data_IF_921720754547
#
_entry.id   IF_921720754547
#
_cell.length_a   1.000
_cell.length_b   1.000
_cell.length_c   1.000
_cell.angle_alpha   90.00
_cell.angle_beta   90.00
_cell.angle_gamma   90.00
#
_symmetry.space_group_name_H-M   'P 1'
#
loop_
_entity.id
_entity.type
_entity.pdbx_description
1 polymer ?
#
# COMPACT_ATOMS: atom_id res chain seq x y z
N UNK A 1 -7.03 -5.18 14.42
CA UNK A 1 -7.71 -4.05 14.56
C UNK A 1 -7.52 -3.47 12.84
N UNK A 2 -8.59 -2.73 12.34
CA UNK A 2 -8.93 -2.02 10.90
C UNK A 2 -7.96 -1.06 11.21
N UNK A 3 -7.23 -1.10 9.55
CA UNK A 3 -6.39 -0.16 9.68
C UNK A 3 -6.80 1.79 9.81
N UNK A 4 -8.21 1.58 9.15
CA UNK A 4 -9.24 2.72 9.16
C UNK A 4 -9.26 3.26 10.97
N UNK A 5 -9.22 2.67 11.55
CA UNK A 5 -8.93 3.16 13.12
C UNK A 5 -7.65 4.59 13.19
N UNK A 6 -6.69 4.64 12.60
CA UNK A 6 -5.45 5.15 12.88
C UNK A 6 -5.44 6.04 11.21
N UNK A 7 -5.82 5.60 10.14
CA UNK A 7 -5.71 5.78 8.92
C UNK A 7 -6.95 6.36 8.13
N UNK A 8 -7.88 7.13 8.25
CA UNK A 8 -9.46 7.29 8.08
C UNK A 8 -9.10 6.97 6.88
N UNK A 9 -8.66 7.56 5.79
CA UNK A 9 -8.81 7.68 4.40
C UNK A 9 -8.28 6.09 3.46
N UNK A 10 -8.26 5.30 4.85
CA UNK A 10 -7.96 3.73 3.77
C UNK A 10 -9.39 3.25 4.23
N UNK A 11 -10.30 3.89 4.79
CA UNK A 11 -11.66 2.98 4.82
C UNK A 11 -12.36 2.70 4.03
N UNK A 12 -12.28 3.58 2.71
CA UNK A 12 -12.89 3.89 1.16
C UNK A 12 -11.80 3.00 0.21
N UNK A 13 -11.27 2.51 0.80
CA UNK A 13 -10.14 2.12 -0.46
C UNK A 13 -11.02 1.53 -1.48
N UNK A 14 -10.79 1.96 -2.82
CA UNK A 14 -11.53 1.21 -4.02
C UNK A 14 -10.17 -0.67 -4.25
N UNK A 15 -10.91 -1.40 -4.60
CA UNK A 15 -10.23 -3.17 -4.99
C UNK A 15 -9.99 -2.86 -6.86
N UNK A 16 -8.79 -2.80 -7.48
CA UNK A 16 -9.30 -3.66 -8.80
C UNK A 16 -10.38 -4.93 -8.75
N UNK A 17 -11.27 -5.26 -9.95
CA UNK A 17 -11.89 -6.14 -10.39
C UNK A 17 -10.97 -6.85 -10.84
N UNK A 18 -11.33 -8.20 -11.24
CA UNK A 18 -10.66 -9.59 -11.58
C UNK A 18 -11.14 -9.45 -13.38
N UNK A 19 -10.17 -9.39 -14.05
CA UNK A 19 -10.32 -9.39 -15.40
C UNK A 19 -10.24 -8.19 -16.31
N UNK A 20 -9.95 -7.16 -15.52
CA UNK A 20 -10.15 -5.64 -15.92
C UNK A 20 -9.79 -4.56 -15.58
N UNK A 21 -10.02 -3.23 -15.94
CA UNK A 21 -9.44 -2.19 -15.09
C UNK A 21 -10.97 -1.27 -14.38
N UNK A 22 -11.90 -2.04 -13.98
CA UNK A 22 -12.68 -1.80 -13.04
C UNK A 22 -12.36 -1.92 -11.99
N UNK A 23 -13.57 -0.83 -11.25
CA UNK A 23 -13.17 -0.90 -9.41
C UNK A 23 -14.52 -1.38 -8.36
N UNK A 24 -14.00 -2.54 -7.40
CA UNK A 24 -15.20 -2.26 -6.49
C UNK A 24 -14.93 -1.86 -4.96
N UNK A 25 -15.74 -1.97 -4.55
CA UNK A 25 -15.10 -1.22 -3.30
C UNK A 25 -15.11 -2.37 -1.96
N UNK A 26 -14.21 -2.22 -1.18
CA UNK A 26 -14.38 -3.10 0.14
C UNK A 26 -15.10 -3.67 0.69
N UNK A 27 -14.77 -5.42 0.25
CA UNK A 27 -16.03 -6.05 1.49
C UNK A 27 -15.47 -6.23 2.98
N UNK A 28 -14.30 -6.14 3.20
CA UNK A 28 -13.90 -6.12 4.62
C UNK A 28 -13.05 -4.91 4.51
N UNK A 29 -12.62 -4.11 6.01
CA UNK A 29 -11.52 -3.05 6.50
C UNK A 29 -10.36 -3.87 6.10
N UNK A 30 -8.94 -3.16 5.40
CA UNK A 30 -7.92 -3.83 5.87
C UNK A 30 -7.45 -3.63 7.68
N UNK A 31 -6.56 -4.46 7.95
CA UNK A 31 -6.31 -4.86 8.99
C UNK A 31 -4.79 -4.78 9.32
N UNK A 32 -4.34 -4.00 10.39
CA UNK A 32 -2.81 -4.90 10.35
C UNK A 32 -2.45 -6.17 10.50
N UNK A 33 -2.99 -7.22 10.67
CA UNK A 33 -2.65 -8.52 10.12
C UNK A 33 -2.76 -8.36 8.76
N UNK A 34 -3.22 -8.11 7.89
CA UNK A 34 -3.21 -7.86 6.49
C UNK A 34 -1.71 -7.00 6.10
N UNK A 35 -1.27 -5.85 6.95
CA UNK A 35 -0.50 -5.41 6.53
C UNK A 35 0.71 -5.99 6.63
N UNK A 36 1.00 -6.75 7.94
CA UNK A 36 1.99 -8.16 8.11
C UNK A 36 2.52 -8.98 7.39
N UNK A 37 1.25 -9.47 6.87
CA UNK A 37 1.95 -10.70 6.26
C UNK A 37 1.34 -10.11 4.86
N UNK A 38 1.57 -9.41 4.14
CA UNK A 38 1.48 -8.71 2.61
C UNK A 38 0.48 -9.35 1.92
N UNK A 39 -0.91 -9.83 2.92
CA UNK A 39 -1.90 -10.07 2.49
C UNK A 39 -3.06 -8.73 2.30
N UNK A 40 -2.78 -6.99 2.24
CA UNK A 40 -3.31 -5.95 2.31
C UNK A 40 -3.91 -5.69 1.15
N UNK A 41 -3.47 -6.53 -0.34
CA UNK A 41 -3.50 -5.46 -1.65
C UNK A 41 -2.80 -4.47 -1.90
N UNK A 42 -1.83 -3.95 -0.89
CA UNK A 42 -0.98 -2.95 -1.74
C UNK A 42 0.35 -3.50 -2.17
N UNK A 43 0.50 -3.00 -3.41
CA UNK A 43 1.88 -3.55 -3.95
C UNK A 43 3.10 -2.17 -4.45
N UNK A 44 4.12 -2.87 -5.22
CA UNK A 44 5.27 -1.67 -5.52
C UNK A 44 4.64 -1.97 -7.07
N UNK A 45 3.61 -2.11 -7.35
CA UNK A 45 3.43 -2.16 -8.80
C UNK A 45 3.53 -3.44 -10.12
N UNK A 46 4.11 -3.11 -11.03
CA UNK A 46 4.16 -4.09 -11.72
C UNK A 46 6.11 -5.47 -10.49
N UNK A 47 5.65 -6.52 -10.81
CA UNK A 47 7.05 -7.33 -10.75
C UNK A 47 7.97 -7.03 -11.44
N UNK A 48 9.67 -7.76 -11.20
CA UNK A 48 10.69 -8.42 -11.90
C UNK A 48 10.55 -9.29 -12.40
N UNK A 49 11.61 -9.45 -13.37
CA UNK A 49 11.59 -10.63 -13.90
C UNK A 49 12.76 -11.63 -12.85
N UNK A 50 13.26 -12.68 -13.26
CA UNK A 50 14.13 -12.79 -12.23
C UNK A 50 15.47 -12.61 -13.01
N UNK A 51 15.50 -12.06 -13.83
CA UNK A 51 16.96 -11.16 -14.69
C UNK A 51 17.21 -10.25 -13.64
N UNK A 52 15.72 -9.64 -13.13
CA UNK A 52 15.91 -8.27 -12.08
C UNK A 52 14.97 -7.11 -13.32
N UNK A 53 14.58 -7.63 -14.61
CA UNK A 53 13.86 -6.49 -14.93
C UNK A 53 12.85 -6.18 -14.56
N UNK A 54 12.01 -4.38 -14.61
CA UNK A 54 10.99 -4.33 -14.43
C UNK A 54 9.60 -5.13 -15.31
N UNK A 55 8.94 -5.64 -15.10
CA UNK A 55 7.64 -6.28 -15.46
C UNK A 55 7.26 -5.21 -16.23
N UNK A 56 6.24 -4.96 -17.10
CA UNK A 56 5.29 -3.87 -18.07
C UNK A 56 4.12 -3.92 -16.91
N UNK A 57 3.78 -2.34 -16.46
CA UNK A 57 2.31 -2.24 -16.21
C UNK A 57 1.36 -2.43 -16.75
N UNK A 58 0.65 -3.44 -16.66
CA UNK A 58 -0.67 -3.65 -17.83
C UNK A 58 -2.11 -2.94 -17.55
N UNK A 59 -2.36 -2.68 -16.22
CA UNK A 59 -3.13 -2.23 -16.07
C UNK A 59 -3.13 -0.56 -14.90
N UNK A 60 -4.20 0.19 -15.08
CA UNK A 60 -4.62 1.34 -14.17
C UNK A 60 -3.62 1.46 -13.17
N UNK A 61 -4.34 0.54 -12.52
CA UNK A 61 -3.62 0.42 -11.00
C UNK A 61 -2.30 -0.07 -10.52
N UNK A 62 -1.33 -0.74 -11.43
CA UNK A 62 0.11 -0.90 -11.30
C UNK A 62 0.62 -0.24 -11.98
N UNK A 63 0.16 1.00 -13.14
CA UNK A 63 0.87 1.91 -13.33
C UNK A 63 0.70 3.36 -12.16
N UNK A 64 -0.30 3.63 -11.56
CA UNK A 64 -0.56 4.04 -10.30
C UNK A 64 0.84 3.56 -9.39
N UNK A 65 0.94 2.83 -8.89
CA UNK A 65 2.07 2.52 -7.76
C UNK A 65 3.04 2.63 -8.72
N UNK A 66 3.51 2.15 -10.05
CA UNK A 66 4.96 2.66 -10.41
C UNK A 66 5.60 4.34 -10.73
N UNK A 67 4.25 4.96 -10.52
CA UNK A 67 3.86 6.51 -10.53
C UNK A 67 4.35 7.02 -9.05
N UNK A 68 3.87 6.33 -7.87
CA UNK A 68 4.62 6.66 -6.75
C UNK A 68 5.77 6.02 -6.41
N UNK A 69 6.47 4.67 -6.95
CA UNK A 69 7.47 4.41 -6.45
C UNK A 69 8.46 5.85 -7.74
N UNK A 70 8.16 6.14 -8.28
CA UNK A 70 8.74 7.19 -9.09
C UNK A 70 9.36 8.39 -8.25
N UNK A 71 8.11 8.90 -7.49
CA UNK A 71 7.82 10.09 -6.69
C UNK A 71 8.50 9.55 -5.19
N UNK A 72 8.65 8.38 -4.78
CA UNK A 72 9.44 8.12 -3.50
C UNK A 72 11.36 8.14 -4.20
N UNK A 73 11.54 7.58 -5.39
CA UNK A 73 13.32 7.67 -6.15
C UNK A 73 13.33 8.99 -6.18
N UNK A 74 12.47 10.07 -6.58
CA UNK A 74 12.89 11.53 -6.65
C UNK A 74 12.86 12.25 -5.65
N UNK A 75 12.66 11.61 -4.15
CA UNK A 75 12.40 12.16 -3.28
C UNK A 75 10.91 13.42 -3.08
N UNK A 76 10.20 13.43 -3.95
CA UNK A 76 8.74 14.17 -3.74
C UNK A 76 7.94 13.44 -2.58
N UNK A 77 8.30 12.28 -2.33
CA UNK A 77 7.57 11.58 -1.14
C UNK A 77 8.58 10.82 -0.33
N UNK A 78 8.76 11.75 0.79
CA UNK A 78 9.74 11.51 1.35
C UNK A 78 9.72 11.26 2.91
N UNK A 79 8.02 10.92 3.01
CA UNK A 79 8.03 10.91 4.35
C UNK A 79 6.80 9.70 4.32
N UNK A 80 6.79 8.60 5.65
CA UNK A 80 4.98 8.15 6.11
C UNK A 80 4.06 8.61 5.61
N UNK A 81 3.77 9.56 6.24
CA UNK A 81 2.81 10.28 5.52
C UNK A 81 2.05 10.65 4.47
N UNK A 82 3.18 11.68 4.03
CA UNK A 82 3.55 11.41 2.16
C UNK A 82 2.50 10.25 1.73
N UNK A 83 3.49 9.41 1.65
CA UNK A 83 3.16 7.74 1.29
C UNK A 83 1.96 7.50 1.45
N UNK A 84 1.52 7.65 2.69
CA UNK A 84 0.38 6.85 2.80
C UNK A 84 -0.76 7.95 2.45
N UNK A 85 -0.50 9.05 2.20
CA UNK A 85 -1.87 9.99 1.60
C UNK A 85 -2.05 9.56 0.25
N UNK A 86 -0.83 9.54 -0.52
CA UNK A 86 -0.59 9.06 -1.77
C UNK A 86 -1.27 7.84 -2.25
N UNK A 87 -1.22 6.89 -1.43
CA UNK A 87 -1.20 5.52 -1.35
C UNK A 87 -2.89 4.95 -0.98
N UNK A 88 -3.72 6.08 -0.21
CA UNK A 88 -4.84 6.03 -0.42
C UNK A 88 -5.76 6.51 -1.23
N UNK A 89 -5.40 7.23 -2.25
CA UNK A 89 -5.62 7.26 -3.60
C UNK A 89 -5.48 6.30 -4.74
N UNK A 90 -5.22 5.34 -4.54
CA UNK A 90 -4.50 3.80 -5.14
C UNK A 90 -5.42 2.87 -4.90
N UNK A 91 -6.28 2.41 -6.15
CA UNK A 91 -7.04 0.55 -5.82
C UNK A 91 -5.80 -0.69 -5.23
N UNK A 92 -6.42 -1.04 -4.50
CA UNK A 92 -5.91 -2.87 -4.29
C UNK A 92 -5.89 -3.42 -5.51
N UNK A 93 -5.01 -4.27 -5.39
CA UNK A 93 -4.69 -5.48 -6.23
C UNK A 93 -6.11 -6.24 -6.03
N UNK A 94 -5.93 -6.52 -5.12
CA UNK A 94 -6.97 -7.67 -4.57
C UNK A 94 -7.99 -6.93 -3.34
N UNK A 95 -8.55 -7.84 -2.57
CA UNK A 95 -9.72 -7.81 -1.20
C UNK A 95 -8.44 -8.24 0.03
N UNK A 96 -8.66 -7.47 0.82
CA UNK A 96 -7.57 -7.76 2.09
C UNK A 96 -8.00 -9.00 2.57
N UNK A 97 -6.68 -9.97 2.75
CA UNK A 97 -6.98 -11.47 2.93
C UNK A 97 -6.88 -12.58 1.48
N UNK A 98 -7.83 -11.84 0.33
CA UNK A 98 -7.94 -12.96 -0.39
C UNK A 98 -6.65 -13.48 -1.79
N UNK A 99 -5.56 -12.33 -1.52
CA UNK A 99 -3.92 -12.89 -1.85
C UNK A 99 -3.07 -12.41 -1.07
N UNK A 100 -2.01 -13.06 -1.90
CA UNK A 100 -0.58 -12.30 -1.30
C UNK A 100 0.02 -11.32 -2.33
N UNK A 101 0.93 -10.41 -2.01
CA UNK A 101 1.17 -9.55 -3.05
C UNK A 101 2.68 -8.40 -2.16
N UNK A 102 3.53 -8.72 -2.33
CA UNK A 102 4.77 -7.64 -1.77
C UNK A 102 4.98 -6.51 -2.55
N UNK A 103 4.87 -5.35 -1.21
CA UNK A 103 4.29 -4.22 -1.18
C UNK A 103 4.16 -3.25 0.11
N UNK A 104 4.05 -1.81 -0.48
CA UNK A 104 3.79 -0.82 0.81
C UNK A 104 3.02 -1.33 1.61
N UNK A 105 2.98 -2.16 2.33
CA UNK A 105 2.19 -3.12 3.35
C UNK A 105 2.82 -2.19 4.71
N UNK A 106 4.17 -2.51 4.90
CA UNK A 106 5.30 -2.53 6.32
C UNK A 106 5.32 -1.15 6.52
N UNK A 107 5.37 0.17 5.14
CA UNK A 107 5.13 1.28 5.11
C UNK A 107 4.19 2.21 6.11
N UNK A 108 2.88 1.36 5.39
CA UNK A 108 1.71 1.71 5.99
C UNK A 108 1.50 1.25 7.58
N UNK A 109 2.46 -0.09 8.08
CA UNK A 109 2.46 -0.65 9.39
C UNK A 109 3.39 0.60 10.26
N UNK A 110 3.88 1.07 9.04
CA UNK A 110 5.16 1.81 10.00
C UNK A 110 4.37 3.40 10.43
N UNK A 111 3.26 3.90 9.43
CA UNK A 111 3.05 5.16 9.77
C UNK A 111 2.00 5.02 10.83
N UNK A 112 1.15 3.84 11.04
CA UNK A 112 0.09 3.25 12.08
C UNK A 112 0.75 3.20 13.38
N UNK A 113 2.34 3.11 13.36
CA UNK A 113 3.08 2.74 14.35
C UNK A 113 3.34 4.40 15.06
N UNK A 114 3.42 5.17 14.29
CA UNK A 114 3.93 6.88 14.60
C UNK A 114 2.71 7.46 14.83
N UNK A 115 1.51 7.14 14.59
CA UNK A 115 0.48 7.99 15.05
C UNK A 115 0.13 7.48 15.58
N UNK A 116 0.02 6.01 16.49
CA UNK A 116 -0.12 5.30 18.01
C UNK A 116 0.78 5.83 18.65
N UNK A 117 1.88 5.83 18.53
CA UNK A 117 3.02 6.17 19.52
C UNK A 117 3.78 7.75 19.73
N UNK A 118 2.94 8.24 18.73
CA UNK A 118 3.53 10.03 18.45
C UNK A 118 4.86 10.27 18.61
N UNK A 119 5.47 9.64 17.56
CA UNK A 119 6.90 9.29 17.46
C UNK A 119 7.34 8.91 16.18
N UNK A 120 8.59 9.42 15.29
CA UNK A 120 9.05 8.94 13.94
C UNK A 120 9.51 7.93 14.37
N UNK A 121 8.97 6.92 13.58
CA UNK A 121 9.48 5.17 13.29
C UNK A 121 11.36 5.07 13.69
N UNK A 122 12.08 6.02 13.21
CA UNK A 122 13.28 5.59 13.34
C UNK A 122 13.61 5.74 14.87
N UNK A 123 12.93 6.45 15.78
CA UNK A 123 12.87 6.64 16.97
C UNK A 123 12.72 5.11 18.16
N UNK A 124 11.29 4.32 17.56
CA UNK A 124 10.44 3.69 17.92
C UNK A 124 11.36 2.11 17.24
N UNK A 125 11.89 2.13 16.47
CA UNK A 125 12.68 1.17 16.01
C UNK A 125 14.37 0.72 16.77
N UNK A 126 14.47 1.80 17.13
CA UNK A 126 15.89 2.07 18.01
C UNK A 126 16.18 1.42 19.60
N UNK A 127 14.73 1.46 20.43
CA UNK A 127 14.40 0.99 21.67
C UNK A 127 14.42 -0.30 21.73
#
# INVERSE_FOLDING_TARGET
DPVSRYLPKFANLQVRRKGGDGLEPLKRPMTLRHLLMHTSGLTYGPGRTDRGDRLVARTVAEKSYRELVRRQDSGEVDSLEKLCDALSEKPLMFQPGAGYEYGFSLDVLGRTMELVTGQPLRRIIRE
#
